data_IF_888249979384
#
_entry.id   IF_888249979384
#
_cell.length_a   1.000
_cell.length_b   1.000
_cell.length_c   1.000
_cell.angle_alpha   90.00
_cell.angle_beta   90.00
_cell.angle_gamma   90.00
#
_symmetry.space_group_name_H-M   'P 1'
#
loop_
_entity.id
_entity.type
_entity.pdbx_description
1 polymer ?
#
# COMPACT_ATOMS: atom_id res chain seq x y z
N UNK A 1 -6.24 2.85 15.35
CA UNK A 1 -4.99 3.65 15.42
C UNK A 1 -5.16 4.59 14.20
N UNK A 2 -4.29 5.89 14.23
CA UNK A 2 -4.49 6.89 13.30
C UNK A 2 -3.11 6.90 12.41
N UNK A 3 -3.40 6.52 11.26
CA UNK A 3 -1.91 6.38 10.27
C UNK A 3 -2.32 7.86 8.71
N UNK A 4 -1.07 8.30 8.86
CA UNK A 4 -0.58 9.16 7.37
C UNK A 4 0.34 8.62 6.75
N UNK A 5 -0.01 8.28 5.51
CA UNK A 5 0.76 7.69 4.62
C UNK A 5 1.35 8.68 3.50
N UNK A 6 2.32 8.77 3.66
CA UNK A 6 2.83 9.83 2.29
C UNK A 6 3.70 9.17 0.91
N UNK A 7 2.39 9.35 0.05
CA UNK A 7 2.32 8.47 -1.50
C UNK A 7 1.82 7.98 -1.44
N UNK A 8 0.93 7.78 -2.52
CA UNK A 8 -0.25 6.67 -2.76
C UNK A 8 0.30 5.85 -4.48
N UNK A 9 1.70 5.40 -3.78
CA UNK A 9 2.55 4.79 -4.81
C UNK A 9 1.90 3.19 -4.05
N UNK A 10 2.43 1.70 -5.09
CA UNK A 10 2.01 0.73 -4.44
C UNK A 10 2.34 0.17 -2.96
N UNK A 11 3.58 0.32 -2.34
CA UNK A 11 3.90 0.31 -1.24
C UNK A 11 2.70 1.21 -0.53
N UNK A 12 2.69 2.01 -0.47
CA UNK A 12 1.74 2.84 1.08
C UNK A 12 0.03 2.08 0.68
N UNK A 13 -0.28 2.64 -0.20
CA UNK A 13 -1.51 1.93 -0.72
C UNK A 13 -1.70 0.32 -0.03
N UNK A 14 -0.82 -0.71 -0.36
CA UNK A 14 -0.84 -1.91 0.28
C UNK A 14 -1.00 -1.98 1.38
N UNK A 15 0.36 -0.60 2.38
CA UNK A 15 -0.06 -0.94 3.79
C UNK A 15 -1.52 -0.20 4.23
N UNK A 16 -1.88 0.43 3.56
CA UNK A 16 -3.37 1.13 4.15
C UNK A 16 -4.64 -0.21 3.88
N UNK A 17 -4.13 -0.76 2.99
CA UNK A 17 -5.40 -1.88 2.48
C UNK A 17 -4.44 -2.84 3.88
N UNK A 18 -3.64 -3.71 3.97
CA UNK A 18 -3.65 -4.54 5.17
C UNK A 18 -3.73 -3.90 6.62
N UNK A 19 -4.03 -2.67 6.89
CA UNK A 19 -4.07 -1.81 8.13
C UNK A 19 -5.10 -1.88 8.34
N UNK A 20 -6.46 -1.81 7.22
CA UNK A 20 -7.64 -2.10 7.11
C UNK A 20 -8.19 -3.43 7.33
N UNK A 21 -7.58 -4.42 6.59
CA UNK A 21 -8.07 -5.81 6.95
C UNK A 21 -7.60 -6.48 8.10
N UNK A 22 -6.63 -5.87 8.68
CA UNK A 22 -6.30 -6.17 10.20
C UNK A 22 -7.25 -5.64 10.94
N UNK A 23 -7.92 -3.79 11.21
CA UNK A 23 -8.85 -3.53 11.58
C UNK A 23 -9.59 -2.69 11.11
N UNK A 24 -10.98 -2.80 10.69
CA UNK A 24 -11.69 -1.78 9.88
C UNK A 24 -11.70 -0.28 10.65
N UNK A 25 -11.54 -0.42 12.27
CA UNK A 25 -11.30 0.79 12.97
C UNK A 25 -10.29 1.37 13.06
N UNK A 26 -9.47 1.51 12.14
CA UNK A 26 -8.21 2.22 12.07
C UNK A 26 -8.36 3.21 10.64
N UNK A 27 -8.19 4.43 11.19
CA UNK A 27 -8.13 5.80 10.74
C UNK A 27 -6.86 5.53 9.76
N UNK A 28 -7.03 5.56 8.31
CA UNK A 28 -5.73 5.39 7.62
C UNK A 28 -6.12 6.47 6.45
N UNK A 29 -5.43 7.69 6.63
CA UNK A 29 -5.17 8.89 5.21
C UNK A 29 -4.22 8.52 4.32
N UNK A 30 -4.05 8.40 3.17
CA UNK A 30 -2.68 8.26 2.36
C UNK A 30 -3.40 9.75 1.77
N UNK A 31 -2.44 10.16 1.14
CA UNK A 31 -1.29 11.51 0.52
C UNK A 31 -1.01 11.45 -0.39
N UNK A 32 -1.29 11.46 -1.40
CA UNK A 32 -0.37 11.69 -2.67
C UNK A 32 -0.62 13.36 -3.69
N UNK A 33 0.59 13.62 -4.17
CA UNK A 33 0.80 15.02 -4.67
C UNK A 33 0.63 15.35 -6.37
N UNK A 34 0.70 13.52 -6.79
CA UNK A 34 0.33 13.86 -8.43
C UNK A 34 -1.17 13.38 -8.42
N UNK A 35 -1.57 13.85 -9.50
CA UNK A 35 -3.19 13.74 -10.12
C UNK A 35 -3.62 12.13 -9.89
N UNK A 36 -4.45 12.09 -10.26
CA UNK A 36 -4.97 10.80 -10.20
C UNK A 36 -4.72 10.15 -11.63
N UNK A 37 -4.67 10.65 -12.53
CA UNK A 37 -4.43 10.30 -14.11
C UNK A 37 -2.62 10.47 -14.17
N UNK A 38 -1.97 11.05 -13.50
CA UNK A 38 -0.84 11.32 -13.44
C UNK A 38 -0.11 9.84 -13.30
N UNK A 39 0.73 9.42 -14.47
CA UNK A 39 1.28 7.96 -14.48
C UNK A 39 2.60 8.47 -14.07
N UNK A 40 3.20 8.14 -12.99
CA UNK A 40 4.66 7.89 -12.64
C UNK A 40 5.25 7.00 -11.73
N UNK A 41 6.20 5.98 -12.24
CA UNK A 41 6.43 4.98 -11.92
C UNK A 41 7.64 4.24 -12.52
N UNK A 42 8.47 3.16 -11.94
CA UNK A 42 8.93 2.37 -12.75
C UNK A 42 8.58 0.55 -12.06
N UNK A 43 8.54 -0.21 -13.39
CA UNK A 43 8.46 -1.53 -12.95
C UNK A 43 9.36 -2.24 -12.06
N UNK A 44 8.77 -2.78 -10.67
CA UNK A 44 9.89 -4.01 -10.17
C UNK A 44 9.49 -5.06 -10.38
N UNK A 45 10.34 -6.21 -10.15
CA UNK A 45 10.05 -7.56 -10.15
C UNK A 45 10.56 -7.88 -8.79
N UNK A 46 9.58 -8.82 -8.14
CA UNK A 46 9.62 -9.75 -7.25
C UNK A 46 10.49 -11.18 -7.05
N UNK A 47 11.42 -11.74 -6.15
CA UNK A 47 11.48 -12.97 -5.90
C UNK A 47 10.28 -13.73 -6.03
N UNK A 48 10.14 -15.13 -6.06
CA UNK A 48 9.43 -16.06 -5.52
C UNK A 48 9.06 -16.31 -3.71
N UNK A 49 10.16 -15.71 -3.10
CA UNK A 49 10.06 -15.44 -1.95
C UNK A 49 9.34 -14.19 -1.09
N UNK A 50 9.80 -13.25 -2.03
CA UNK A 50 8.89 -12.04 -2.00
C UNK A 50 7.55 -12.01 -1.93
N UNK A 51 7.39 -12.58 -3.29
CA UNK A 51 6.14 -12.65 -3.25
C UNK A 51 4.93 -13.89 -2.27
N UNK A 52 5.52 -14.52 -1.63
CA UNK A 52 5.20 -15.67 -0.97
C UNK A 52 5.15 -14.57 0.41
N UNK A 53 5.52 -13.76 0.64
CA UNK A 53 5.72 -13.00 1.85
C UNK A 53 4.22 -11.79 1.95
N UNK A 54 4.13 -11.21 0.45
CA UNK A 54 3.49 -11.01 0.19
C UNK A 54 2.06 -10.97 0.17
N UNK A 55 1.31 -12.27 -0.48
CA UNK A 55 0.12 -13.36 -0.01
C UNK A 55 -0.17 -13.74 1.32
N UNK A 56 1.30 -13.46 2.34
CA UNK A 56 1.22 -14.66 3.32
C UNK A 56 0.37 -13.37 4.11
N UNK A 57 0.79 -11.52 4.28
CA UNK A 57 0.35 -11.01 4.47
C UNK A 57 -0.91 -10.25 4.08
N UNK A 58 -1.41 -10.74 3.07
CA UNK A 58 -3.12 -10.57 2.71
C UNK A 58 -3.74 -12.00 2.04
N UNK A 59 -3.90 -12.38 3.20
CA UNK A 59 -4.94 -13.77 3.10
C UNK A 59 -5.79 -13.64 2.35
#
# INVERSE_FOLDING_TARGET
MKVVTIGGGPAGLYLAILLKKANPDHQVTVLERNGPDDTFGWGVVFSDQTLGNLRTADP
#
